data_IF_054407911928
#
_entry.id   IF_054407911928
#
_cell.length_a   1.000
_cell.length_b   1.000
_cell.length_c   1.000
_cell.angle_alpha   90.00
_cell.angle_beta   90.00
_cell.angle_gamma   90.00
#
_symmetry.space_group_name_H-M   'P 1'
#
loop_
_entity.id
_entity.type
_entity.pdbx_description
1 polymer ?
#
# COMPACT_ATOMS: atom_id res chain seq x y z
N UNK A 1 -1.09 -7.70 12.46
CA UNK A 1 -0.56 -7.11 11.54
C UNK A 1 -0.07 -5.50 11.66
N UNK A 2 0.54 -5.35 11.23
CA UNK A 2 0.43 -3.87 11.37
C UNK A 2 0.27 -3.41 9.67
N UNK A 3 0.04 -1.95 9.32
CA UNK A 3 -0.60 -0.90 8.57
C UNK A 3 -0.85 0.35 9.11
N UNK A 4 -0.50 0.86 7.67
CA UNK A 4 -0.38 2.80 7.38
C UNK A 4 -2.32 3.01 7.94
N UNK A 5 -2.79 3.89 8.41
CA UNK A 5 -4.22 4.26 8.92
C UNK A 5 -4.52 5.11 7.71
N UNK A 6 -5.90 4.75 7.26
CA UNK A 6 -6.42 5.93 6.36
C UNK A 6 -6.03 7.35 6.66
N UNK A 7 -6.00 7.58 8.07
CA UNK A 7 -5.79 8.87 8.33
C UNK A 7 -4.57 9.54 8.03
N UNK A 8 -3.76 8.34 8.10
CA UNK A 8 -2.26 8.84 7.76
C UNK A 8 -2.03 8.70 6.02
N UNK A 9 -2.62 8.06 5.32
CA UNK A 9 -2.99 7.97 3.68
C UNK A 9 -3.40 9.12 3.79
N UNK A 10 -4.71 9.48 4.33
CA UNK A 10 -5.57 10.56 3.61
C UNK A 10 -4.58 11.93 3.86
N UNK A 11 -3.81 11.94 4.80
CA UNK A 11 -2.93 13.39 4.81
C UNK A 11 -2.04 13.60 3.84
N UNK A 12 -1.78 13.02 2.80
CA UNK A 12 -0.78 12.93 1.97
C UNK A 12 -1.40 13.82 0.73
N UNK A 13 -1.27 14.17 0.00
CA UNK A 13 -1.34 15.28 -0.99
C UNK A 13 -1.98 14.22 -2.04
N UNK A 14 -3.04 14.72 -2.89
CA UNK A 14 -3.41 13.76 -4.24
C UNK A 14 -2.43 13.14 -4.93
N UNK A 15 -1.77 13.99 -5.42
CA UNK A 15 -0.05 13.51 -6.13
C UNK A 15 -0.19 11.75 -5.31
N UNK A 16 0.82 11.45 -4.51
CA UNK A 16 1.02 10.77 -3.65
C UNK A 16 -0.02 9.86 -3.89
N UNK A 17 -1.40 10.31 -3.02
CA UNK A 17 -2.17 9.60 -2.70
C UNK A 17 -2.63 8.48 -4.36
N UNK A 18 -2.71 9.29 -5.45
CA UNK A 18 -2.98 8.84 -6.62
C UNK A 18 -1.51 7.81 -6.99
N UNK A 19 -0.42 8.00 -6.61
CA UNK A 19 0.93 7.26 -6.82
C UNK A 19 0.80 6.03 -6.67
N UNK A 20 0.03 5.96 -5.19
CA UNK A 20 -0.29 4.34 -4.70
C UNK A 20 -1.64 3.55 -5.15
N UNK A 21 -2.31 4.63 -5.53
CA UNK A 21 -3.86 3.54 -6.03
C UNK A 21 -3.23 2.86 -7.35
N UNK A 22 -2.84 4.06 -8.16
CA UNK A 22 -2.06 3.68 -9.51
C UNK A 22 -1.80 2.78 -9.31
N UNK A 23 -0.24 2.74 -8.70
CA UNK A 23 0.36 1.12 -8.45
C UNK A 23 -0.72 -0.06 -7.88
N UNK A 24 -1.34 0.05 -6.80
CA UNK A 24 -2.05 -0.52 -6.01
C UNK A 24 -2.71 -1.91 -7.16
N UNK A 25 -2.35 -2.75 -7.28
CA UNK A 25 -3.25 -3.94 -7.79
C UNK A 25 -3.43 -4.62 -6.55
N UNK A 26 -5.23 -4.55 -6.31
CA UNK A 26 -5.74 -5.55 -4.99
C UNK A 26 -5.95 -6.85 -5.58
N UNK A 27 -5.62 -7.18 -4.50
CA UNK A 27 -5.20 -8.79 -4.63
C UNK A 27 -5.36 -9.58 -2.79
N UNK A 28 -6.14 -11.14 -3.52
CA UNK A 28 -6.72 -11.63 -2.36
C UNK A 28 -5.78 -11.19 -0.78
N UNK A 29 -6.22 -11.34 0.10
CA UNK A 29 -5.71 -11.31 1.30
C UNK A 29 -5.12 -9.46 1.73
N UNK A 30 -5.25 -9.08 0.86
CA UNK A 30 -4.92 -7.07 0.83
C UNK A 30 -6.23 -6.74 2.19
N UNK A 31 -5.44 -6.27 3.30
CA UNK A 31 -6.69 -4.83 4.00
C UNK A 31 -6.79 -3.67 3.06
N UNK A 32 -8.16 -3.40 3.06
CA UNK A 32 -9.06 -2.66 2.78
C UNK A 32 -9.83 -1.50 3.75
N UNK A 33 -10.26 -0.40 3.29
CA UNK A 33 -10.61 0.21 3.80
C UNK A 33 -12.12 0.90 3.06
N UNK A 34 -13.18 1.15 3.57
CA UNK A 34 -14.23 1.91 2.81
C UNK A 34 -13.90 3.45 2.84
N UNK A 35 -14.15 3.99 1.55
CA UNK A 35 -13.99 5.41 1.49
C UNK A 35 -15.52 6.07 2.23
N UNK A 36 -16.44 5.28 2.18
CA UNK A 36 -17.06 6.44 2.80
C UNK A 36 -17.41 6.17 4.48
N UNK A 37 -16.93 5.12 4.78
CA UNK A 37 -16.67 5.11 6.51
C UNK A 37 -15.20 5.86 6.79
N UNK A 38 -14.36 6.87 6.06
CA UNK A 38 -13.57 7.51 6.94
C UNK A 38 -14.21 8.81 7.44
N UNK A 39 -15.23 9.14 7.00
CA UNK A 39 -16.35 10.43 7.75
C UNK A 39 -17.25 9.35 8.89
N UNK A 40 -17.14 8.38 8.82
CA UNK A 40 -18.11 7.70 10.20
C UNK A 40 -16.74 6.91 10.75
N UNK A 41 -17.03 7.15 12.48
CA UNK A 41 -16.09 6.91 13.25
C UNK A 41 -15.33 5.75 13.22
N UNK A 42 -16.14 4.88 12.03
CA UNK A 42 -16.04 3.11 12.55
C UNK A 42 -15.17 3.05 11.59
N UNK A 43 -13.82 2.61 11.78
CA UNK A 43 -13.13 1.98 10.57
C UNK A 43 -13.84 0.30 10.18
N UNK A 44 -14.10 0.49 9.57
CA UNK A 44 -14.54 -1.37 9.28
C UNK A 44 -13.67 -1.56 8.25
N UNK A 45 -12.39 -2.36 8.97
CA UNK A 45 -11.20 -2.80 8.10
C UNK A 45 -11.59 -4.12 7.66
N UNK A 46 -11.85 -4.50 5.97
CA UNK A 46 -12.11 -4.94 5.36
C UNK A 46 -11.00 -5.92 4.81
N UNK A 47 -11.18 -7.32 4.82
CA UNK A 47 -10.04 -8.71 3.73
C UNK A 47 -10.68 -8.90 2.49
N UNK A 48 -10.19 -7.98 1.20
CA UNK A 48 -9.99 -8.52 -0.04
C UNK A 48 -10.05 -10.21 -0.01
N UNK A 49 -11.34 -10.91 -0.19
CA UNK A 49 -11.59 -11.80 -0.55
C UNK A 49 -12.06 -12.20 -1.66
N UNK A 50 -11.37 -13.12 -2.53
CA UNK A 50 -11.65 -13.87 -4.23
C UNK A 50 -13.21 -14.23 -4.07
N UNK A 51 -14.15 -13.46 -4.31
CA UNK A 51 -15.26 -13.42 -4.71
C UNK A 51 -15.82 -14.40 -6.00
N UNK A 52 -15.60 -15.47 -6.27
CA UNK A 52 -15.93 -17.08 -7.30
C UNK A 52 -17.78 -16.56 -7.38
N UNK A 53 -18.19 -16.12 -8.28
CA UNK A 53 -19.96 -16.06 -8.79
C UNK A 53 -19.66 -16.90 -9.74
N UNK A 54 -20.18 -18.14 -9.53
CA UNK A 54 -20.76 -19.00 -10.28
C UNK A 54 -21.31 -18.63 -10.99
N UNK A 55 -21.15 -17.84 -12.15
CA UNK A 55 -21.74 -18.16 -13.56
C UNK A 55 -21.28 -18.84 -14.79
N UNK A 56 -22.51 -19.79 -15.84
CA UNK A 56 -21.27 -20.16 -16.68
C UNK A 56 -20.59 -19.74 -17.57
N UNK A 57 -20.03 -19.35 -17.67
CA UNK A 57 -19.25 -18.31 -18.49
C UNK A 57 -17.65 -17.74 -17.73
N UNK A 58 -16.66 -18.69 -17.78
CA UNK A 58 -15.64 -18.69 -17.08
C UNK A 58 -15.05 -17.21 -17.79
N UNK A 59 -15.86 -16.08 -17.58
CA UNK A 59 -14.82 -14.70 -17.83
C UNK A 59 -13.91 -14.35 -16.41
N UNK A 60 -12.94 -13.78 -16.47
CA UNK A 60 -12.26 -13.12 -15.42
C UNK A 60 -12.63 -11.70 -14.91
N UNK A 61 -13.54 -11.43 -14.31
CA UNK A 61 -14.06 -10.93 -13.98
C UNK A 61 -13.06 -9.53 -12.91
N UNK A 62 -13.09 -8.41 -13.37
CA UNK A 62 -12.55 -7.49 -12.84
C UNK A 62 -11.92 -7.65 -11.02
N UNK A 63 -11.56 -7.50 -10.40
CA UNK A 63 -11.48 -7.93 -8.79
C UNK A 63 -12.34 -6.91 -8.37
N UNK A 64 -13.44 -7.18 -7.57
CA UNK A 64 -14.65 -6.85 -6.98
C UNK A 64 -14.44 -6.98 -5.31
N UNK A 65 -14.30 -5.85 -4.77
CA UNK A 65 -14.58 -5.90 -3.29
C UNK A 65 -16.48 -6.23 -2.59
N UNK A 66 -16.09 -7.31 -1.73
CA UNK A 66 -17.44 -7.81 -1.16
C UNK A 66 -17.60 -7.27 0.45
N UNK A 67 -18.58 -6.78 0.20
CA UNK A 67 -19.03 -6.15 1.39
C UNK A 67 -19.88 -6.64 1.66
N UNK A 68 -19.72 -7.66 3.47
CA UNK A 68 -20.39 -8.47 3.61
C UNK A 68 -21.43 -8.23 4.76
N UNK A 69 -21.91 -6.50 5.29
CA UNK A 69 -22.77 -6.75 5.73
C UNK A 69 -23.71 -6.01 4.71
N UNK A 70 -23.48 -5.66 3.63
CA UNK A 70 -24.32 -4.89 2.87
C UNK A 70 -24.79 -6.12 1.55
N UNK A 71 -23.74 -6.76 1.37
CA UNK A 71 -23.61 -7.80 0.31
C UNK A 71 -24.35 -7.48 -1.04
N UNK A 72 -22.79 -6.32 -1.16
CA UNK A 72 -22.90 -5.50 -2.25
C UNK A 72 -21.72 -5.84 -2.84
N UNK A 73 -21.60 -5.73 -4.30
CA UNK A 73 -20.10 -5.85 -5.24
C UNK A 73 -19.57 -4.64 -5.54
N UNK A 74 -19.23 -4.25 -5.28
CA UNK A 74 -17.58 -2.92 -5.49
C UNK A 74 -16.71 -2.80 -6.27
N UNK A 75 -16.45 -1.72 -7.31
CA UNK A 75 -15.42 -1.62 -7.72
C UNK A 75 -14.01 -1.59 -6.74
N UNK A 76 -12.99 -2.14 -6.68
CA UNK A 76 -12.22 -1.90 -5.57
C UNK A 76 -11.05 -0.56 -5.54
N UNK A 77 -11.08 0.10 -6.62
CA UNK A 77 -10.03 0.87 -7.23
C UNK A 77 -10.73 2.51 -7.15
N UNK A 78 -11.73 2.50 -6.66
CA UNK A 78 -12.88 3.83 -6.86
C UNK A 78 -13.60 3.72 -5.19
N UNK A 79 -13.81 2.70 -4.42
CA UNK A 79 -14.69 2.19 -2.92
C UNK A 79 -13.59 2.08 -1.98
N UNK A 80 -12.37 1.91 -2.15
CA UNK A 80 -11.92 1.48 -1.05
C UNK A 80 -10.13 2.09 -0.86
N UNK A 81 -9.55 2.30 0.06
CA UNK A 81 -8.55 2.65 0.47
C UNK A 81 -7.36 1.40 0.96
N UNK A 82 -5.96 1.59 0.29
CA UNK A 82 -5.57 0.04 0.47
C UNK A 82 -5.00 0.05 2.11
N UNK A 83 -4.77 -0.37 2.96
CA UNK A 83 -4.28 -0.53 4.35
C UNK A 83 -2.99 -1.37 4.24
N UNK A 84 -1.89 -0.55 3.48
CA UNK A 84 -0.34 -0.81 3.23
C UNK A 84 0.54 -1.19 4.76
N UNK A 85 0.77 -2.43 4.72
CA UNK A 85 1.79 -3.10 5.39
C UNK A 85 2.90 -2.80 4.50
N UNK A 86 4.09 -3.41 5.56
CA UNK A 86 5.53 -2.99 5.28
C UNK A 86 5.73 -4.08 4.30
N UNK A 87 5.48 -4.75 4.09
CA UNK A 87 5.82 -5.64 2.91
C UNK A 87 5.03 -5.37 1.53
N UNK A 88 3.99 -4.92 1.59
CA UNK A 88 3.23 -3.66 0.22
C UNK A 88 4.18 -2.73 0.18
N UNK A 89 4.38 -1.35 1.42
CA UNK A 89 5.32 -0.78 1.11
C UNK A 89 6.56 -1.02 0.58
N UNK A 90 7.60 -2.14 0.77
CA UNK A 90 8.34 -2.71 0.38
C UNK A 90 8.89 -2.79 -0.84
N UNK A 91 7.65 -3.20 -1.46
CA UNK A 91 7.06 -3.75 -2.99
C UNK A 91 6.75 -2.77 -3.67
N UNK A 92 6.42 -1.82 -3.41
CA UNK A 92 6.24 -0.33 -3.81
C UNK A 92 7.41 0.37 -4.11
N UNK A 93 8.21 0.38 -3.40
CA UNK A 93 9.48 1.15 -3.53
C UNK A 93 10.58 0.15 -4.15
N UNK A 94 10.33 -0.89 -4.37
CA UNK A 94 11.42 -1.66 -5.40
C UNK A 94 11.11 -2.02 -6.45
N UNK A 95 9.58 -1.59 -6.98
CA UNK A 95 8.78 -1.70 -8.16
C UNK A 95 9.17 -0.59 -8.97
N UNK A 96 9.24 0.92 -7.93
CA UNK A 96 9.33 1.90 -8.54
C UNK A 96 10.38 2.76 -8.91
N UNK A 97 11.20 2.18 -8.08
CA UNK A 97 12.68 2.52 -8.30
C UNK A 97 13.50 1.62 -9.31
N UNK A 98 13.25 0.24 -9.08
CA UNK A 98 13.99 -0.72 -9.87
C UNK A 98 15.13 -1.59 -8.70
N UNK A 99 15.28 -1.31 -7.53
CA UNK A 99 16.17 -1.12 -6.62
C UNK A 99 15.63 -2.37 -5.68
N UNK A 100 16.42 -2.92 -4.97
CA UNK A 100 16.79 -3.61 -3.46
C UNK A 100 17.07 -2.69 -2.60
N UNK A 101 15.94 -2.96 -1.02
CA UNK A 101 15.97 -2.38 -0.21
C UNK A 101 17.06 -3.29 1.12
N UNK A 102 18.30 -2.31 1.23
CA UNK A 102 18.94 -2.82 2.63
C UNK A 102 18.60 -1.65 3.25
N UNK A 103 18.15 -2.87 4.62
CA UNK A 103 17.99 -1.47 5.91
C UNK A 103 19.05 -2.22 6.78
N UNK A 104 19.63 -0.69 7.35
CA UNK A 104 20.82 -0.61 8.53
C UNK A 104 20.37 0.13 9.42
N UNK A 105 20.37 -0.36 10.74
CA UNK A 105 19.61 -0.17 11.93
C UNK A 105 20.36 0.92 12.40
N UNK A 106 20.61 2.22 13.25
CA UNK A 106 21.09 2.90 13.65
C UNK A 106 20.78 3.28 15.08
N UNK A 107 21.70 4.31 15.49
CA UNK A 107 20.85 4.73 16.90
C UNK A 107 19.94 5.89 17.12
N UNK A 108 19.77 6.38 15.75
CA UNK A 108 18.56 7.35 15.47
C UNK A 108 17.48 6.99 15.07
N UNK A 109 17.49 5.75 14.11
CA UNK A 109 16.47 5.30 13.52
C UNK A 109 16.47 4.57 12.69
N UNK A 110 16.37 4.40 11.10
CA UNK A 110 16.57 3.35 10.02
C UNK A 110 17.55 4.10 8.88
N UNK A 111 18.07 3.64 8.57
CA UNK A 111 18.73 3.60 6.83
C UNK A 111 18.59 3.06 5.57
N UNK A 112 17.92 3.42 5.09
CA UNK A 112 17.51 3.03 3.55
C UNK A 112 18.54 2.82 2.59
N UNK A 113 19.02 1.78 2.04
CA UNK A 113 19.91 1.94 1.02
C UNK A 113 19.56 1.32 -0.27
N UNK A 114 18.71 2.12 -1.19
CA UNK A 114 18.33 1.58 -2.65
C UNK A 114 19.92 1.04 -3.52
N UNK A 115 19.51 -0.25 -3.80
CA UNK A 115 20.17 -0.60 -4.32
C UNK A 115 20.28 -1.23 -6.11
N UNK A 116 21.09 -0.86 -7.00
CA UNK A 116 19.78 -1.69 -8.17
C UNK A 116 20.15 -2.48 -8.47
N UNK A 117 19.08 -3.19 -8.88
CA UNK A 117 18.59 -4.70 -9.31
C UNK A 117 19.70 -5.16 -10.06
N UNK A 118 20.38 -4.68 -11.34
CA UNK A 118 21.11 -4.57 -12.01
C UNK A 118 22.56 -5.10 -11.73
N UNK A 119 23.16 -3.67 -10.96
CA UNK A 119 24.78 -3.36 -10.88
C UNK A 119 24.91 -3.64 -9.37
N UNK A 120 23.68 -3.81 -8.41
CA UNK A 120 24.10 -3.90 -6.65
C UNK A 120 24.66 -2.68 -6.09
N UNK A 121 24.77 -1.40 -6.95
CA UNK A 121 25.43 -0.11 -6.85
C UNK A 121 24.63 0.83 -5.88
N UNK A 122 24.67 1.20 -4.54
CA UNK A 122 24.21 2.41 -4.61
C UNK A 122 23.71 3.46 -5.07
N UNK A 123 22.05 3.61 -5.35
CA UNK A 123 21.61 4.73 -6.48
C UNK A 123 21.17 5.92 -5.21
N UNK A 124 20.55 5.32 -3.89
CA UNK A 124 19.89 6.73 -2.93
C UNK A 124 20.11 5.47 -1.81
N UNK A 125 20.30 6.67 -0.71
CA UNK A 125 20.57 6.40 0.70
C UNK A 125 19.66 7.39 1.75
N UNK A 126 18.50 7.35 2.12
CA UNK A 126 17.69 7.40 2.81
C UNK A 126 17.52 7.65 4.64
N UNK A 127 18.00 8.77 4.76
CA UNK A 127 17.93 8.33 6.58
C UNK A 127 17.03 9.11 7.62
N UNK A 128 15.85 7.70 8.01
CA UNK A 128 14.71 8.29 8.54
C UNK A 128 14.89 8.10 10.31
N UNK A 129 14.73 8.82 11.28
CA UNK A 129 14.86 9.13 12.40
C UNK A 129 13.33 8.62 12.95
N UNK A 130 13.29 7.71 12.70
CA UNK A 130 11.39 6.55 13.05
C UNK A 130 12.29 6.00 13.37
N UNK A 131 11.98 5.51 14.88
CA UNK A 131 11.87 3.93 15.67
C UNK A 131 11.10 2.98 15.43
N UNK A 132 10.08 2.97 14.61
CA UNK A 132 8.95 2.50 13.92
C UNK A 132 9.50 2.27 12.97
N UNK A 133 9.42 0.54 12.47
CA UNK A 133 9.43 0.24 10.64
C UNK A 133 8.78 0.35 9.65
N UNK A 134 7.71 0.37 10.14
CA UNK A 134 6.36 0.81 9.15
C UNK A 134 5.80 1.70 8.52
N UNK A 135 5.97 2.78 9.68
CA UNK A 135 6.52 4.06 9.86
C UNK A 135 7.90 4.58 8.92
N UNK A 136 8.48 4.12 9.37
CA UNK A 136 9.87 4.40 8.03
C UNK A 136 9.96 4.06 7.17
N UNK A 137 9.22 2.87 6.45
CA UNK A 137 8.58 2.26 5.07
C UNK A 137 8.25 3.25 4.41
N UNK A 138 6.80 3.64 5.34
CA UNK A 138 5.91 4.77 4.65
C UNK A 138 6.40 6.08 4.27
N UNK A 139 7.61 6.63 4.93
CA UNK A 139 8.04 8.20 4.78
C UNK A 139 9.22 7.70 3.52
N UNK A 140 9.59 6.51 3.66
CA UNK A 140 10.17 6.55 2.48
C UNK A 140 9.50 6.15 0.86
N UNK A 141 8.59 5.33 1.27
CA UNK A 141 7.72 5.43 0.20
C UNK A 141 6.87 6.24 -0.26
N UNK A 142 6.39 7.48 0.27
CA UNK A 142 6.10 8.76 0.39
C UNK A 142 7.04 9.85 -0.43
N UNK A 143 8.23 9.59 -0.18
CA UNK A 143 9.46 10.64 -0.84
C UNK A 143 9.55 9.75 -2.00
N UNK A 144 9.29 8.26 -2.77
CA UNK A 144 9.35 7.98 -4.05
C UNK A 144 8.32 8.40 -4.59
N UNK A 145 7.02 8.55 -4.19
CA UNK A 145 5.54 8.77 -4.41
C UNK A 145 5.90 10.55 -5.42
N UNK A 146 6.40 10.98 -4.21
CA UNK A 146 6.46 12.71 -4.76
C UNK A 146 7.68 13.11 -5.98
N UNK A 147 8.27 11.93 -6.39
CA UNK A 147 9.31 11.96 -7.29
C UNK A 147 8.57 11.76 -8.59
N UNK A 148 7.77 10.86 -8.42
CA UNK A 148 6.91 10.53 -9.94
C UNK A 148 6.28 11.61 -10.65
#
# INVERSE_FOLDING_TARGET
>A
MEFISVEEFLEQDEKVQKAFLDWWRPSKGDLVSHIDNANDNNLNITIIVDYFSYGENWKKYPIKGYNIETNVTMDISKNFIPLLTEGQLRRYIEDKTNCHIEIIVGISGYVFVLRSKETLKEEKRISVLKRDLLQAYWKVAIQIAEQL
#
